data_IF_363081402432
#
_entry.id   IF_363081402432
#
_cell.length_a   1.000
_cell.length_b   1.000
_cell.length_c   1.000
_cell.angle_alpha   90.00
_cell.angle_beta   90.00
_cell.angle_gamma   90.00
#
_symmetry.space_group_name_H-M   'P 1'
#
loop_
_entity.id
_entity.type
_entity.pdbx_description
1 polymer ?
#
# COMPACT_ATOMS: atom_id res chain seq x y z
N UNK A 1 -12.39 -1.04 -8.74
CA UNK A 1 -11.84 -0.16 -9.56
C UNK A 1 -10.03 0.32 -9.22
N UNK A 2 -9.12 0.23 -9.16
CA UNK A 2 -7.99 0.19 -8.75
C UNK A 2 -7.66 1.39 -9.39
N UNK A 3 -7.62 2.61 -8.73
CA UNK A 3 -7.08 3.89 -9.39
C UNK A 3 -5.55 3.92 -8.59
N UNK A 4 -5.13 5.03 -9.69
CA UNK A 4 -3.49 5.05 -9.89
C UNK A 4 -3.41 6.73 -9.03
N UNK A 5 -2.00 6.71 -7.91
CA UNK A 5 -1.99 7.78 -8.08
C UNK A 5 -0.30 8.28 -8.19
N UNK A 6 0.00 8.53 -9.01
CA UNK A 6 0.85 8.99 -9.13
C UNK A 6 1.83 10.02 -8.85
N UNK A 7 3.50 9.45 -8.93
CA UNK A 7 4.88 10.43 -8.70
C UNK A 7 4.52 10.40 -6.89
N UNK A 8 4.30 9.31 -6.47
CA UNK A 8 3.59 9.35 -5.13
C UNK A 8 5.08 9.47 -4.20
N UNK A 9 6.40 9.00 -5.01
CA UNK A 9 7.57 10.16 -4.23
C UNK A 9 7.65 11.02 -3.96
N UNK A 10 7.22 12.16 -4.51
CA UNK A 10 7.50 13.42 -4.53
C UNK A 10 6.41 13.93 -3.77
N UNK A 11 5.55 13.79 -3.14
CA UNK A 11 4.47 14.15 -2.52
C UNK A 11 4.47 14.05 -1.09
N UNK A 12 4.10 14.32 -0.68
CA UNK A 12 3.98 14.54 1.50
C UNK A 12 2.58 13.89 1.73
N UNK A 13 3.02 12.73 2.94
CA UNK A 13 1.90 12.09 3.29
C UNK A 13 0.30 13.08 3.31
N UNK A 14 0.52 14.17 4.02
CA UNK A 14 -0.68 14.99 3.88
C UNK A 14 -1.45 15.11 2.65
N UNK A 15 -0.89 15.56 1.15
CA UNK A 15 -1.56 15.56 0.10
C UNK A 15 -2.00 14.26 -0.04
N UNK A 16 -1.38 13.20 -0.20
CA UNK A 16 -1.64 11.62 -0.81
C UNK A 16 -2.85 11.41 0.16
N UNK A 17 -3.17 11.80 1.58
CA UNK A 17 -3.99 11.33 2.45
C UNK A 17 -5.23 12.21 1.51
N UNK A 18 -5.11 13.87 1.17
CA UNK A 18 -6.12 14.51 0.57
C UNK A 18 -6.67 13.83 -1.06
N UNK A 19 -5.18 13.45 -1.90
CA UNK A 19 -5.68 12.59 -2.90
C UNK A 19 -6.52 11.48 -3.01
N UNK A 20 -5.89 10.46 -1.99
CA UNK A 20 -6.81 9.27 -2.27
C UNK A 20 -8.09 9.74 -1.53
N UNK A 21 -8.68 10.04 -0.71
CA UNK A 21 -10.00 10.41 -0.27
C UNK A 21 -10.64 10.68 -1.46
N UNK A 22 -10.28 12.08 -2.47
CA UNK A 22 -10.38 12.43 -3.63
C UNK A 22 -11.10 11.11 -4.73
N UNK A 23 -9.42 10.79 -5.56
CA UNK A 23 -9.84 9.25 -5.84
C UNK A 23 -11.09 8.49 -5.63
N UNK A 24 -11.25 8.16 -4.10
CA UNK A 24 -11.76 7.34 -3.46
C UNK A 24 -13.54 7.61 -3.75
N UNK A 25 -13.97 8.53 -3.56
CA UNK A 25 -14.83 9.67 -3.51
C UNK A 25 -15.42 9.12 -5.62
N UNK A 26 -14.57 9.74 -6.49
CA UNK A 26 -14.47 10.09 -7.91
C UNK A 26 -14.85 7.92 -7.90
N UNK A 27 -14.47 6.81 -7.79
CA UNK A 27 -14.72 5.98 -7.91
C UNK A 27 -16.06 5.37 -7.16
N UNK A 28 -16.29 6.13 -5.87
CA UNK A 28 -17.33 5.39 -5.68
C UNK A 28 -18.92 5.99 -6.52
N UNK A 29 -19.03 6.91 -6.88
CA UNK A 29 -19.34 7.85 -7.99
C UNK A 29 -19.78 7.67 -9.41
N UNK A 30 -18.78 6.76 -9.68
CA UNK A 30 -18.46 6.29 -10.78
C UNK A 30 -17.90 7.63 -12.39
N UNK A 31 -17.40 8.09 -11.82
CA UNK A 31 -16.97 9.89 -12.46
C UNK A 31 -15.20 9.37 -12.39
N UNK A 32 -14.66 8.35 -12.20
CA UNK A 32 -13.08 8.62 -12.46
C UNK A 32 -12.99 8.23 -14.26
N UNK A 33 -11.89 9.18 -14.52
CA UNK A 33 -10.96 8.82 -15.76
C UNK A 33 -10.77 7.66 -16.25
N UNK A 34 -10.92 7.10 -16.89
CA UNK A 34 -10.06 5.95 -17.51
C UNK A 34 -8.35 5.50 -17.49
N UNK A 35 -8.38 6.84 -17.66
CA UNK A 35 -6.79 7.17 -17.44
C UNK A 35 -6.31 7.05 -16.09
N UNK A 36 -7.03 7.30 -15.51
CA UNK A 36 -6.30 7.28 -14.03
C UNK A 36 -6.66 5.23 -13.58
N UNK A 37 -6.73 4.76 -13.67
CA UNK A 37 -6.74 3.36 -13.74
C UNK A 37 -6.07 2.73 -14.39
N UNK A 38 -4.80 2.55 -15.41
CA UNK A 38 -3.91 2.32 -16.17
C UNK A 38 -2.53 3.14 -15.71
N UNK A 39 -1.43 2.04 -15.91
CA UNK A 39 -0.01 2.53 -15.97
C UNK A 39 0.63 2.69 -14.46
N UNK A 40 -0.14 1.95 -13.50
CA UNK A 40 0.60 1.91 -11.75
C UNK A 40 1.81 1.24 -11.90
N UNK A 41 2.84 0.62 -11.36
CA UNK A 41 4.21 0.39 -10.62
C UNK A 41 3.62 -0.83 -9.48
N UNK A 42 2.82 -0.64 -8.54
CA UNK A 42 2.41 -1.24 -7.52
C UNK A 42 1.52 -1.16 -7.12
N UNK A 43 0.40 -2.12 -6.42
CA UNK A 43 -0.91 -1.92 -6.06
C UNK A 43 -0.77 -2.25 -4.68
N UNK A 44 -1.55 -1.36 -3.87
CA UNK A 44 -2.11 -1.24 -2.14
C UNK A 44 -3.08 -2.04 -2.45
N UNK A 45 -3.18 -2.65 -1.22
CA UNK A 45 -4.70 -3.67 -1.13
C UNK A 45 -5.27 -3.75 0.62
N UNK A 46 -6.18 -3.09 0.92
CA UNK A 46 -5.94 -2.74 2.56
C UNK A 46 -7.20 -3.74 2.49
N UNK A 47 -7.72 -4.31 3.44
CA UNK A 47 -8.73 -5.01 4.63
C UNK A 47 -8.69 -5.02 5.95
N UNK A 48 -7.82 -3.27 6.36
CA UNK A 48 -8.37 -3.26 7.82
C UNK A 48 -9.44 -2.56 8.33
N UNK A 49 -10.43 -2.17 7.13
CA UNK A 49 -11.76 -2.01 7.46
C UNK A 49 -12.96 -2.91 7.95
N UNK A 50 -12.29 -4.02 7.32
CA UNK A 50 -13.18 -5.52 7.25
C UNK A 50 -12.54 -6.28 8.15
N UNK A 51 -11.25 -6.52 7.91
CA UNK A 51 -10.79 -7.75 9.20
C UNK A 51 -9.81 -8.71 8.69
N UNK A 52 -9.07 -9.52 8.99
CA UNK A 52 -8.05 -10.14 8.69
C UNK A 52 -6.53 -9.76 9.04
N UNK A 53 -5.83 -10.58 9.04
CA UNK A 53 -4.32 -10.02 9.59
C UNK A 53 -3.31 -10.60 8.11
N UNK A 54 -3.22 -11.75 7.91
CA UNK A 54 -2.49 -12.10 6.93
C UNK A 54 -3.53 -12.24 5.74
N UNK A 55 -3.19 -12.36 4.09
CA UNK A 55 -4.03 -12.70 3.18
C UNK A 55 -3.17 -12.95 1.66
N UNK A 56 -2.95 -13.35 0.93
CA UNK A 56 -2.58 -13.13 -0.01
C UNK A 56 -2.97 -12.71 -1.32
N UNK A 57 -2.62 -11.46 -1.49
CA UNK A 57 -3.22 -10.63 -2.55
C UNK A 57 -2.65 -11.32 -3.79
N UNK A 58 -3.30 -11.00 -5.08
CA UNK A 58 -3.12 -11.30 -6.40
C UNK A 58 -2.71 -10.23 -7.17
N UNK A 59 -1.64 -10.57 -7.56
CA UNK A 59 -1.08 -9.45 -8.79
C UNK A 59 -1.95 -9.04 -9.59
N UNK A 60 -1.66 -7.66 -9.96
CA UNK A 60 -2.25 -6.60 -11.19
C UNK A 60 -1.22 -7.00 -12.31
N UNK A 61 -1.56 -7.71 -13.05
CA UNK A 61 -0.42 -7.44 -14.68
C UNK A 61 -0.98 -6.41 -15.17
N UNK A 62 -0.15 -5.53 -15.91
CA UNK A 62 1.43 -6.14 -15.87
C UNK A 62 2.41 -5.54 -14.57
N UNK A 63 2.24 -5.41 -13.35
CA UNK A 63 2.77 -4.93 -12.24
C UNK A 63 3.33 -6.19 -12.10
N UNK A 64 4.39 -6.16 -11.13
CA UNK A 64 5.06 -7.40 -10.73
C UNK A 64 4.85 -7.65 -8.61
N UNK A 65 4.78 -6.91 -8.36
CA UNK A 65 4.16 -6.85 -6.61
C UNK A 65 2.61 -6.03 -6.44
N UNK A 66 2.15 -6.54 -5.32
CA UNK A 66 0.97 -6.15 -4.62
C UNK A 66 1.40 -6.13 -2.94
N UNK A 67 1.01 -5.47 -2.21
CA UNK A 67 1.14 -5.16 -0.88
C UNK A 67 -0.06 -4.80 -0.70
N UNK A 68 -0.68 -6.14 0.80
CA UNK A 68 -1.46 -6.06 1.52
C UNK A 68 -1.50 -5.55 3.03
N UNK A 69 -2.18 -5.08 3.17
CA UNK A 69 -2.37 -4.44 5.08
C UNK A 69 -3.13 -5.13 5.18
N UNK A 70 -3.20 -5.84 6.47
CA UNK A 70 -4.90 -6.33 7.09
C UNK A 70 -5.02 -5.40 8.36
N UNK A 71 -6.22 -6.10 9.04
CA UNK A 71 -6.22 -5.01 10.31
C UNK A 71 -5.14 -5.14 11.42
N UNK A 72 -5.05 -3.94 11.63
CA UNK A 72 -4.53 -3.99 13.19
C UNK A 72 -4.89 -4.29 14.22
N UNK A 73 -3.66 -4.87 14.69
CA UNK A 73 -3.91 -6.01 16.39
C UNK A 73 -3.29 -5.55 17.28
N UNK A 74 -3.17 -5.81 17.94
CA UNK A 74 -2.87 -5.40 19.98
C UNK A 74 -2.47 -6.45 20.09
N UNK A 75 -0.95 -6.88 20.35
CA UNK A 75 -0.36 -7.76 20.96
C UNK A 75 0.65 -7.03 22.10
N UNK A 76 0.41 -7.07 23.26
CA UNK A 76 0.60 -6.70 24.77
C UNK A 76 0.54 -5.54 24.62
N UNK A 77 1.66 -4.57 24.77
CA UNK A 77 1.60 -3.16 24.52
C UNK A 77 1.72 -2.15 22.89
N UNK A 78 1.33 -3.03 22.32
CA UNK A 78 1.80 -2.68 21.26
C UNK A 78 0.89 -3.43 19.82
N UNK A 79 0.68 -1.93 18.94
CA UNK A 79 -0.33 -2.24 17.74
C UNK A 79 0.91 -2.78 17.03
N UNK A 80 0.19 -3.74 16.02
CA UNK A 80 1.07 -4.58 15.24
C UNK A 80 0.00 -4.01 13.87
N UNK A 81 0.65 -3.89 12.87
CA UNK A 81 0.17 -3.72 11.55
C UNK A 81 0.74 -4.83 10.62
N UNK A 82 -0.29 -6.01 10.60
CA UNK A 82 0.52 -7.17 9.50
C UNK A 82 -0.01 -6.45 7.94
N UNK A 83 0.96 -6.78 7.48
CA UNK A 83 1.59 -6.40 5.93
C UNK A 83 1.95 -8.20 5.01
N UNK A 84 1.37 -7.89 4.40
CA UNK A 84 1.91 -9.11 3.07
C UNK A 84 2.20 -8.87 1.34
N UNK A 85 3.42 -9.20 1.48
CA UNK A 85 3.97 -9.06 -0.24
C UNK A 85 3.84 -10.04 -0.94
N UNK A 86 3.00 -9.93 -1.90
CA UNK A 86 2.81 -11.09 -3.17
C UNK A 86 3.70 -10.38 -4.43
N UNK A 87 4.78 -11.34 -4.64
CA UNK A 87 5.73 -10.75 -5.88
C UNK A 87 6.12 -11.97 -7.03
N UNK A 88 5.85 -11.38 -7.91
CA UNK A 88 6.56 -12.02 -9.49
C UNK A 88 7.86 -12.65 -9.45
N UNK A 89 8.21 -13.83 -8.79
CA UNK A 89 9.29 -14.33 -8.64
C UNK A 89 10.21 -14.40 -9.93
N UNK A 90 9.70 -14.71 -11.42
CA UNK A 90 10.09 -14.33 -12.24
C UNK A 90 11.28 -13.01 -12.70
N UNK A 91 10.75 -11.94 -12.20
CA UNK A 91 11.28 -10.75 -11.72
C UNK A 91 11.83 -10.19 -10.97
N UNK A 92 11.27 -10.43 -9.52
CA UNK A 92 11.87 -10.49 -8.41
C UNK A 92 12.45 -11.47 -7.45
N UNK A 93 13.85 -11.15 -6.85
CA UNK A 93 14.14 -12.34 -6.17
C UNK A 93 13.79 -12.51 -4.56
N UNK A 94 13.97 -13.27 -3.83
CA UNK A 94 13.50 -13.10 -2.95
C UNK A 94 14.47 -12.37 -1.99
N UNK A 95 15.90 -11.66 -1.89
CA UNK A 95 16.11 -11.06 -1.05
C UNK A 95 15.84 -9.36 -1.21
N UNK A 96 16.07 -9.41 -2.90
CA UNK A 96 15.11 -7.48 -3.23
C UNK A 96 13.59 -7.91 -2.18
N UNK A 97 12.94 -8.77 -2.16
CA UNK A 97 11.63 -8.81 -1.34
C UNK A 97 12.05 -8.59 0.09
N UNK A 98 12.91 -9.44 0.06
CA UNK A 98 13.27 -9.34 2.04
C UNK A 98 13.75 -7.80 1.91
N UNK A 99 14.89 -7.31 1.42
CA UNK A 99 15.28 -5.82 1.55
C UNK A 99 13.82 -5.06 1.66
N UNK A 100 13.10 -5.01 0.98
CA UNK A 100 11.56 -4.24 0.86
C UNK A 100 11.05 -4.55 1.78
N UNK A 101 10.57 -5.66 2.09
CA UNK A 101 9.88 -5.56 3.75
C UNK A 101 10.99 -5.44 5.26
N UNK A 102 12.42 -5.41 5.00
CA UNK A 102 12.62 -4.57 6.08
C UNK A 102 12.98 -3.19 5.66
N UNK A 103 12.91 -2.91 4.89
CA UNK A 103 13.11 -0.77 4.61
C UNK A 103 11.82 -0.43 5.05
N UNK A 104 10.56 -1.14 4.40
CA UNK A 104 9.18 -0.69 4.97
C UNK A 104 9.06 -1.08 6.57
N UNK A 105 9.06 -1.91 7.39
CA UNK A 105 9.28 -2.09 8.61
C UNK A 105 10.15 -1.01 9.49
N UNK A 106 11.24 -0.47 8.76
CA UNK A 106 12.31 0.25 9.80
C UNK A 106 11.62 2.09 9.20
N UNK A 107 11.04 1.39 8.13
CA UNK A 107 10.50 3.26 8.08
C UNK A 107 8.58 3.66 8.73
N UNK A 108 8.20 1.90 8.79
CA UNK A 108 6.99 2.62 10.02
C UNK A 108 6.79 1.89 11.42
N UNK A 109 8.59 1.75 11.39
CA UNK A 109 9.03 1.68 13.08
C UNK A 109 8.60 2.79 14.04
N UNK A 110 8.76 2.46 14.91
CA UNK A 110 9.03 3.51 16.64
C UNK A 110 8.85 5.40 15.99
N UNK A 111 9.90 5.66 15.17
CA UNK A 111 9.76 6.90 14.78
C UNK A 111 9.18 7.74 13.76
N UNK A 112 8.07 6.74 13.59
CA UNK A 112 6.91 6.69 11.86
C UNK A 112 6.27 8.21 12.05
N UNK A 113 5.87 8.37 13.49
CA UNK A 113 4.98 9.87 14.07
C UNK A 113 5.91 10.79 13.95
N UNK A 114 7.15 11.06 14.08
CA UNK A 114 8.30 11.88 13.96
C UNK A 114 8.62 11.89 12.43
N UNK A 115 8.39 11.09 11.48
CA UNK A 115 8.96 11.73 10.47
C UNK A 115 7.62 11.72 9.61
N UNK A 116 6.31 11.63 9.99
CA UNK A 116 4.89 12.41 9.55
C UNK A 116 4.61 14.02 9.56
N UNK A 117 6.19 14.46 10.75
CA UNK A 117 6.26 15.86 10.89
C UNK A 117 6.82 16.38 10.33
N UNK A 118 7.76 15.47 9.32
CA UNK A 118 8.82 16.30 8.54
C UNK A 118 8.34 16.74 6.73
#
# INVERSE_FOLDING_TARGET
MVPKIRNADSKKIGDLSIELKDISEKCRNLKIDKKELFGGSMTITSLGGIGGTFFTPIINPPEVAILGIGKIVQRDKNLILPLSLSYDHRVVNGADAARFCNELKDNLGQNFAYKLSL
#
